data_IF_959339713182
#
_entry.id   IF_959339713182
#
_cell.length_a   1.000
_cell.length_b   1.000
_cell.length_c   1.000
_cell.angle_alpha   90.00
_cell.angle_beta   90.00
_cell.angle_gamma   90.00
#
_symmetry.space_group_name_H-M   'P 1'
#
loop_
_entity.id
_entity.type
_entity.pdbx_description
1 polymer ?
#
# COMPACT_ATOMS: atom_id res chain seq x y z
N UNK A 1 11.04 15.56 18.74
CA UNK A 1 12.48 15.48 19.15
C UNK A 1 13.02 13.89 19.39
N UNK A 2 12.86 13.20 20.70
CA UNK A 2 13.49 11.84 20.69
C UNK A 2 13.12 11.18 19.86
N UNK A 3 12.05 11.28 19.05
CA UNK A 3 11.85 9.93 17.63
C UNK A 3 11.93 10.74 16.37
N UNK A 4 12.03 11.34 16.20
CA UNK A 4 12.61 12.19 14.74
C UNK A 4 14.24 12.12 14.44
N UNK A 5 14.96 12.20 15.90
CA UNK A 5 16.36 11.46 15.23
C UNK A 5 16.39 10.70 15.17
N UNK A 6 15.68 9.67 16.12
CA UNK A 6 15.92 7.96 16.24
C UNK A 6 14.99 7.63 14.70
N UNK A 7 14.32 8.03 13.95
CA UNK A 7 13.98 7.52 12.96
C UNK A 7 14.82 7.90 11.62
N UNK A 8 15.65 9.39 11.77
CA UNK A 8 16.59 9.60 11.02
C UNK A 8 18.06 8.86 10.80
N UNK A 9 18.38 8.36 12.13
CA UNK A 9 19.26 7.36 12.10
C UNK A 9 19.11 5.99 11.58
N UNK A 10 17.73 5.64 12.00
CA UNK A 10 17.40 4.35 11.57
C UNK A 10 17.11 4.27 10.07
N UNK A 11 16.60 5.55 9.28
CA UNK A 11 16.81 5.33 7.67
C UNK A 11 17.95 5.75 6.99
N UNK A 12 19.32 6.37 7.78
CA UNK A 12 20.23 6.33 7.70
C UNK A 12 21.21 4.92 7.34
N UNK A 13 20.55 4.31 8.27
CA UNK A 13 21.62 2.67 8.75
C UNK A 13 20.90 1.93 7.67
N UNK A 14 20.27 2.32 6.94
CA UNK A 14 19.47 1.22 5.70
C UNK A 14 20.20 0.84 4.77
N UNK A 15 20.30 -0.39 4.43
CA UNK A 15 21.17 -1.27 3.20
C UNK A 15 20.67 -0.41 2.07
N UNK A 16 21.82 0.46 0.97
CA UNK A 16 22.12 0.35 -0.50
C UNK A 16 21.92 -0.60 -0.68
N UNK A 17 21.16 -1.28 -1.45
CA UNK A 17 20.82 -2.42 -2.28
C UNK A 17 21.69 -1.94 -3.91
N UNK A 18 22.06 -2.60 -4.47
CA UNK A 18 22.09 -3.07 -5.78
C UNK A 18 20.87 -3.06 -6.53
N UNK A 19 20.70 -2.89 -7.91
CA UNK A 19 19.12 -3.90 -9.00
C UNK A 19 19.27 -4.96 -8.57
N UNK A 20 20.48 -5.89 -9.09
CA UNK A 20 20.34 -6.99 -8.74
C UNK A 20 20.23 -7.99 -7.25
N UNK A 21 20.70 -6.86 -6.18
CA UNK A 21 20.14 -7.54 -5.04
C UNK A 21 18.33 -7.07 -4.61
N UNK A 22 18.21 -6.05 -5.01
CA UNK A 22 16.67 -6.10 -5.00
C UNK A 22 15.53 -6.82 -6.21
N UNK A 23 16.04 -7.81 -6.97
CA UNK A 23 15.57 -8.70 -7.72
C UNK A 23 15.93 -9.94 -7.15
N UNK A 24 16.86 -10.17 -6.53
CA UNK A 24 16.97 -11.49 -5.93
C UNK A 24 16.25 -11.16 -4.68
N UNK A 25 16.02 -10.42 -3.75
CA UNK A 25 15.05 -10.02 -2.69
C UNK A 25 13.34 -10.21 -2.97
N UNK A 26 13.11 -9.72 -4.44
CA UNK A 26 11.53 -9.63 -5.24
C UNK A 26 11.57 -11.17 -5.29
N UNK A 27 12.19 -11.88 -6.18
CA UNK A 27 12.50 -13.02 -6.09
C UNK A 27 12.15 -14.33 -4.94
N UNK A 28 12.63 -14.42 -4.23
CA UNK A 28 12.66 -14.65 -2.64
C UNK A 28 11.63 -14.00 -1.50
N UNK A 29 11.12 -12.87 -2.10
CA UNK A 29 9.52 -12.82 -1.65
C UNK A 29 8.45 -13.54 -2.47
N UNK A 30 8.33 -13.74 -3.91
CA UNK A 30 7.39 -14.27 -4.44
C UNK A 30 7.63 -16.02 -4.07
N UNK A 31 8.82 -16.58 -3.83
CA UNK A 31 9.10 -17.95 -3.71
C UNK A 31 8.22 -18.06 -2.23
N UNK A 32 8.47 -17.22 -1.56
CA UNK A 32 7.92 -17.56 0.09
C UNK A 32 6.13 -17.27 0.23
N UNK A 33 5.88 -16.41 -0.78
CA UNK A 33 4.53 -16.01 -1.42
C UNK A 33 4.09 -17.53 -1.61
N UNK A 34 4.44 -17.97 -2.97
CA UNK A 34 4.21 -19.23 -3.26
C UNK A 34 4.04 -20.38 -2.24
N UNK A 35 5.07 -20.66 -1.48
CA UNK A 35 5.43 -21.57 -0.69
C UNK A 35 4.18 -21.39 0.25
N UNK A 36 3.34 -20.56 0.51
CA UNK A 36 2.49 -20.10 1.35
C UNK A 36 3.49 -20.27 2.93
N UNK A 37 4.68 -19.91 3.53
CA UNK A 37 5.14 -19.98 4.48
C UNK A 37 6.50 -19.22 4.28
N UNK A 38 7.24 -18.86 5.83
CA UNK A 38 8.99 -18.98 5.45
C UNK A 38 9.75 -19.08 7.16
N UNK A 39 10.71 -19.30 7.22
CA UNK A 39 11.51 -19.41 8.37
C UNK A 39 11.97 -18.41 8.78
N UNK A 40 12.15 -17.31 9.87
CA UNK A 40 13.15 -16.33 10.55
C UNK A 40 14.29 -16.66 10.59
N UNK A 41 15.21 -15.71 10.80
CA UNK A 41 16.74 -16.08 11.37
C UNK A 41 16.38 -16.39 13.16
N UNK A 42 15.06 -16.09 13.61
CA UNK A 42 14.93 -16.33 15.07
C UNK A 42 13.38 -16.36 15.34
N UNK A 43 13.16 -17.74 15.88
CA UNK A 43 11.47 -18.45 16.37
C UNK A 43 11.38 -19.34 14.95
N UNK A 44 9.96 -19.82 15.30
CA UNK A 44 9.33 -20.56 14.55
C UNK A 44 9.10 -20.79 13.01
N UNK A 45 8.88 -21.03 12.02
CA UNK A 45 8.34 -21.20 10.96
C UNK A 45 7.19 -20.25 11.34
N UNK A 46 6.59 -19.35 10.21
CA UNK A 46 5.77 -18.44 10.00
C UNK A 46 4.69 -18.86 8.75
N UNK A 47 3.67 -19.44 8.72
CA UNK A 47 2.26 -19.81 7.50
C UNK A 47 2.09 -18.31 7.14
N UNK A 48 2.08 -18.15 5.80
CA UNK A 48 1.34 -17.23 5.16
C UNK A 48 0.28 -17.38 4.17
N UNK A 49 -0.30 -18.47 4.26
CA UNK A 49 -1.42 -18.90 3.19
C UNK A 49 -2.10 -18.38 3.86
N UNK A 50 -3.00 -18.99 4.95
CA UNK A 50 -4.24 -18.08 5.15
C UNK A 50 -4.32 -16.63 5.00
N UNK A 51 -3.61 -15.86 5.21
CA UNK A 51 -3.46 -14.12 4.95
C UNK A 51 -3.12 -14.06 3.65
N UNK A 52 -2.57 -14.91 2.88
CA UNK A 52 -2.44 -14.19 1.13
C UNK A 52 -4.01 -15.21 0.76
N UNK A 53 -4.23 -16.42 0.92
CA UNK A 53 -5.77 -16.54 0.74
C UNK A 53 -6.93 -15.15 0.67
N UNK A 54 -6.86 -14.94 2.47
CA UNK A 54 -7.82 -13.99 2.92
C UNK A 54 -7.76 -12.55 1.93
N UNK A 55 -6.42 -12.18 1.50
CA UNK A 55 -6.48 -10.81 1.17
C UNK A 55 -6.72 -10.73 -0.22
N UNK A 56 -6.00 -11.66 -1.40
CA UNK A 56 -6.64 -12.23 -2.52
C UNK A 56 -7.90 -12.34 -2.55
N UNK A 57 -8.87 -12.63 -1.96
CA UNK A 57 -10.31 -13.05 -2.15
C UNK A 57 -10.94 -11.56 -1.45
N UNK A 58 -10.19 -11.60 -0.55
CA UNK A 58 -11.33 -9.61 0.05
C UNK A 58 -10.60 -8.83 -1.42
N UNK A 59 -9.81 -8.85 -1.90
CA UNK A 59 -9.19 -7.38 -2.57
C UNK A 59 -10.58 -6.87 -2.93
N UNK A 60 -10.48 -5.40 -3.35
CA UNK A 60 -11.91 -5.02 -4.42
C UNK A 60 -11.22 -4.01 -5.26
N UNK A 61 -11.64 -3.95 -6.53
CA UNK A 61 -11.14 -2.75 -7.47
C UNK A 61 -12.58 -1.61 -7.42
N UNK A 62 -12.10 -0.53 -6.77
CA UNK A 62 -13.19 0.39 -7.08
C UNK A 62 -13.39 1.20 -8.11
N UNK A 63 -13.90 1.16 -9.30
CA UNK A 63 -14.42 2.14 -10.34
C UNK A 63 -14.99 3.33 -9.96
N UNK A 64 -14.96 4.00 -10.96
CA UNK A 64 -15.50 5.73 -10.90
C UNK A 64 -16.60 4.96 -10.33
N UNK A 65 -17.31 4.81 -10.64
CA UNK A 65 -19.01 3.95 -10.59
C UNK A 65 -19.09 3.86 -9.45
N UNK A 66 -18.50 3.06 -8.45
CA UNK A 66 -18.55 2.80 -7.22
C UNK A 66 -18.19 3.60 -6.37
N UNK A 67 -16.73 4.11 -6.56
CA UNK A 67 -16.39 5.86 -5.78
C UNK A 67 -17.58 6.86 -5.56
N UNK A 68 -18.64 6.89 -7.05
CA UNK A 68 -19.67 8.18 -6.92
C UNK A 68 -20.96 7.43 -6.27
N UNK A 69 -21.41 6.34 -6.30
CA UNK A 69 -22.43 5.59 -5.14
C UNK A 69 -21.79 6.10 -3.77
N UNK A 70 -20.64 5.28 -3.28
CA UNK A 70 -19.89 5.35 -2.29
C UNK A 70 -20.23 6.95 -1.52
N UNK A 71 -19.52 7.83 -2.39
CA UNK A 71 -19.62 9.41 -2.21
C UNK A 71 -20.90 10.10 -1.77
N UNK A 72 -21.88 9.41 -2.79
CA UNK A 72 -23.12 9.92 -2.01
C UNK A 72 -24.13 9.39 -1.07
N UNK A 73 -23.40 7.87 -0.48
CA UNK A 73 -23.43 7.32 0.49
C UNK A 73 -23.15 8.01 1.85
N UNK A 74 -21.83 8.23 2.02
CA UNK A 74 -20.99 8.99 3.05
C UNK A 74 -21.93 10.36 3.17
N UNK A 75 -22.36 11.43 2.01
CA UNK A 75 -22.48 12.25 1.90
C UNK A 75 -23.99 12.13 3.07
N UNK A 76 -24.44 11.71 2.23
CA UNK A 76 -26.26 10.90 2.99
C UNK A 76 -25.76 10.48 4.30
N UNK A 77 -25.01 10.35 4.59
CA UNK A 77 -24.75 9.42 5.58
C UNK A 77 -24.20 10.47 7.56
N UNK A 78 -23.31 11.43 6.21
CA UNK A 78 -23.36 12.51 7.35
C UNK A 78 -24.25 13.64 7.72
N UNK A 79 -25.39 13.45 7.16
CA UNK A 79 -26.21 14.19 7.01
C UNK A 79 -27.32 13.60 8.24
N UNK A 80 -26.96 11.77 8.48
CA UNK A 80 -27.95 11.30 9.38
C UNK A 80 -26.97 10.91 10.66
N UNK A 81 -25.64 11.39 10.40
CA UNK A 81 -24.97 10.73 11.20
C UNK A 81 -24.19 11.96 12.06
N UNK A 82 -24.33 13.24 11.97
CA UNK A 82 -24.25 14.57 12.48
C UNK A 82 -24.79 14.10 14.18
N UNK A 83 -25.54 13.03 14.28
CA UNK A 83 -25.85 13.10 15.48
C UNK A 83 -25.46 11.68 16.45
N UNK A 84 -24.92 11.22 15.66
CA UNK A 84 -24.28 9.45 16.88
C UNK A 84 -22.82 9.06 16.13
N UNK A 85 -22.33 9.73 15.76
CA UNK A 85 -20.43 9.17 15.39
C UNK A 85 -20.16 10.41 16.28
N UNK A 86 -20.58 12.02 16.47
CA UNK A 86 -19.60 13.21 17.25
C UNK A 86 -19.44 12.31 18.93
N UNK A 87 -19.91 11.57 19.50
CA UNK A 87 -20.59 11.19 20.76
C UNK A 87 -19.19 10.30 21.52
N UNK A 88 -18.17 9.64 20.55
CA UNK A 88 -17.03 9.08 21.12
C UNK A 88 -16.16 8.99 20.62
N UNK A 89 -15.69 10.26 19.85
CA UNK A 89 -14.44 10.33 19.28
C UNK A 89 -13.71 11.35 19.99
N UNK A 90 -13.56 11.19 21.15
CA UNK A 90 -12.39 12.21 22.02
C UNK A 90 -11.05 11.80 22.16
N UNK A 91 -10.78 11.44 20.88
CA UNK A 91 -9.34 11.58 20.52
C UNK A 91 -9.36 12.36 19.57
N UNK A 92 -8.34 13.36 19.54
CA UNK A 92 -7.91 14.35 18.54
C UNK A 92 -6.71 13.93 17.44
N UNK A 93 -7.67 14.26 16.65
CA UNK A 93 -6.50 13.63 15.49
C UNK A 93 -5.47 13.68 15.43
N UNK A 94 -4.51 13.04 15.22
CA UNK A 94 -2.81 13.20 15.73
C UNK A 94 -2.49 13.53 14.15
N UNK A 95 -1.40 14.13 12.98
CA UNK A 95 -1.03 14.59 12.14
C UNK A 95 0.56 14.37 12.19
N UNK A 96 1.66 13.49 12.05
CA UNK A 96 2.75 13.37 11.83
C UNK A 96 3.09 13.60 10.58
N UNK A 97 4.63 14.19 10.15
CA UNK A 97 5.13 14.33 9.20
C UNK A 97 6.61 13.57 9.39
N UNK A 98 7.05 12.04 9.36
CA UNK A 98 8.36 11.60 9.81
C UNK A 98 9.10 11.36 8.70
N UNK A 99 10.72 11.40 9.31
CA UNK A 99 11.29 11.16 8.35
C UNK A 99 11.88 9.45 7.83
N UNK A 100 10.48 8.48 8.01
CA UNK A 100 11.00 7.43 7.58
C UNK A 100 10.23 6.68 6.36
N UNK A 101 10.60 5.37 6.08
CA UNK A 101 9.98 4.16 4.57
C UNK A 101 8.04 4.09 5.60
N UNK A 102 7.74 3.79 4.25
CA UNK A 102 6.20 3.65 4.79
C UNK A 102 6.59 1.98 5.16
N UNK A 103 6.90 1.32 5.66
CA UNK A 103 7.33 0.14 6.50
C UNK A 103 7.56 0.47 7.94
N UNK A 104 8.82 1.08 7.97
CA UNK A 104 9.30 1.87 9.36
C UNK A 104 7.52 2.31 9.92
N UNK A 105 7.04 3.51 9.38
CA UNK A 105 6.18 4.29 9.73
C UNK A 105 5.12 3.10 10.05
N UNK A 106 4.28 2.01 9.19
CA UNK A 106 3.64 1.29 9.25
C UNK A 106 3.67 -0.02 10.61
N UNK A 107 4.94 -0.43 11.18
CA UNK A 107 5.26 -1.03 11.87
C UNK A 107 5.25 -0.09 13.30
N UNK A 108 5.94 0.86 13.47
CA UNK A 108 5.88 1.64 14.32
C UNK A 108 4.11 2.13 15.13
N UNK A 109 3.45 2.24 13.98
CA UNK A 109 1.66 2.38 14.43
C UNK A 109 1.33 1.21 14.73
N UNK A 110 1.78 -0.26 14.07
CA UNK A 110 0.74 -1.74 14.79
C UNK A 110 1.54 -1.64 16.37
N UNK A 111 2.64 -1.33 16.45
CA UNK A 111 3.12 -1.66 18.06
C UNK A 111 2.58 -0.40 18.82
N UNK A 112 2.28 0.25 18.67
CA UNK A 112 1.71 1.17 18.95
C UNK A 112 -0.20 1.22 19.55
N UNK A 113 -0.60 0.66 18.39
CA UNK A 113 -1.88 0.51 18.48
C UNK A 113 -2.59 -1.05 18.42
N UNK A 114 -2.75 -1.29 19.80
CA UNK A 114 -3.07 -3.09 19.94
C UNK A 114 -4.37 -3.13 19.11
N UNK A 115 -5.39 -2.83 18.48
CA UNK A 115 -6.68 -3.18 17.98
C UNK A 115 -6.60 -2.40 16.75
N UNK A 116 -6.08 -1.43 16.14
CA UNK A 116 -6.48 -0.30 15.02
C UNK A 116 -5.91 -1.07 13.61
N UNK A 117 -6.85 -1.23 12.97
CA UNK A 117 -6.45 -1.50 11.08
C UNK A 117 -5.28 -0.11 10.83
N UNK A 118 -4.58 -0.29 10.41
CA UNK A 118 -3.82 0.28 9.95
C UNK A 118 -3.60 0.27 8.45
N UNK A 119 -4.06 1.69 7.48
CA UNK A 119 -4.19 2.00 6.21
C UNK A 119 -2.87 2.00 5.78
N UNK A 120 -2.15 2.19 4.81
CA UNK A 120 -1.06 2.46 3.98
C UNK A 120 -1.34 2.65 2.29
N UNK A 121 -1.10 3.80 2.06
CA UNK A 121 -1.44 4.01 0.57
C UNK A 121 0.01 3.45 -0.64
N UNK A 122 -0.35 2.36 -1.07
CA UNK A 122 0.76 2.07 -2.17
C UNK A 122 0.92 3.07 -3.25
N UNK A 123 2.09 3.88 -3.66
CA UNK A 123 1.85 4.79 -4.98
C UNK A 123 2.23 4.19 -6.37
N UNK A 124 1.06 3.70 -6.53
CA UNK A 124 1.00 2.76 -7.40
C UNK A 124 1.71 3.35 -8.80
N UNK A 125 1.95 2.61 -9.63
CA UNK A 125 2.12 2.04 -10.75
C UNK A 125 1.02 2.02 -11.51
N UNK A 126 0.05 3.02 -12.56
CA UNK A 126 -1.19 2.78 -13.69
C UNK A 126 -0.74 1.09 -14.29
N UNK A 127 0.16 0.73 -14.58
CA UNK A 127 0.57 -0.34 -15.73
C UNK A 127 0.68 -1.45 -15.63
N UNK A 128 1.35 -1.43 -14.35
CA UNK A 128 2.25 -2.67 -13.50
C UNK A 128 2.47 -3.16 -12.32
N UNK A 129 1.78 -4.31 -12.12
CA UNK A 129 1.59 -4.25 -10.86
C UNK A 129 2.72 -4.58 -10.03
N UNK A 130 2.93 -4.34 -8.94
CA UNK A 130 4.27 -3.78 -7.87
C UNK A 130 5.24 -3.27 -8.61
N UNK A 131 4.38 -2.30 -9.83
CA UNK A 131 6.36 -1.43 -10.57
C UNK A 131 6.37 -2.46 -11.36
N UNK A 132 7.95 -1.96 -10.84
CA UNK A 132 9.36 -2.46 -11.53
C UNK A 132 10.18 -3.29 -10.59
N UNK A 133 9.48 -3.79 -9.31
CA UNK A 133 9.89 -5.27 -8.04
C UNK A 133 10.78 -6.11 -8.69
N UNK A 134 10.37 -6.63 -9.25
CA UNK A 134 11.09 -7.54 -9.89
C UNK A 134 12.47 -7.68 -10.92
N UNK A 135 12.34 -6.48 -11.37
CA UNK A 135 13.64 -5.96 -12.34
C UNK A 135 14.56 -5.29 -11.15
N UNK A 136 14.32 -5.31 -9.88
CA UNK A 136 15.38 -4.23 -8.78
C UNK A 136 14.79 -2.96 -9.19
N UNK A 137 13.54 -2.68 -9.54
CA UNK A 137 13.76 -1.09 -9.51
C UNK A 137 13.78 -0.53 -8.12
N UNK A 138 13.69 0.76 -7.40
CA UNK A 138 13.77 1.36 -6.14
C UNK A 138 12.61 2.30 -5.95
N UNK A 139 11.30 2.32 -5.88
CA UNK A 139 10.17 3.32 -5.12
C UNK A 139 9.47 2.59 -4.16
N UNK A 140 8.63 3.30 -3.88
CA UNK A 140 7.79 2.94 -2.75
C UNK A 140 6.95 1.83 -3.05
N UNK A 141 6.36 1.75 -4.15
CA UNK A 141 5.38 0.30 -4.45
C UNK A 141 6.30 -0.92 -4.48
N UNK A 142 7.42 -0.64 -5.05
CA UNK A 142 8.39 -1.78 -5.15
C UNK A 142 9.06 -2.28 -4.06
N UNK A 143 9.37 -1.08 -3.17
CA UNK A 143 9.18 -2.05 -1.37
C UNK A 143 8.01 -2.34 -0.71
N UNK A 144 7.23 -2.03 -0.81
CA UNK A 144 5.56 -2.98 -0.71
C UNK A 144 5.92 -4.23 -1.15
N UNK A 145 6.11 -4.38 -2.15
CA UNK A 145 5.97 -5.65 -2.89
C UNK A 145 6.94 -6.47 -3.17
N UNK A 146 8.20 -5.92 -2.52
CA UNK A 146 9.28 -7.03 -2.18
C UNK A 146 8.97 -7.02 -0.39
N UNK A 147 8.67 -6.63 0.01
CA UNK A 147 8.22 -6.87 1.60
C UNK A 147 6.72 -7.10 2.42
N UNK A 148 5.91 -7.75 1.33
CA UNK A 148 4.58 -8.24 2.00
C UNK A 148 3.74 -9.12 1.16
N UNK A 149 2.95 -9.61 1.02
CA UNK A 149 1.55 -10.22 0.15
C UNK A 149 0.96 -9.47 -0.52
N UNK A 150 1.36 -8.36 -0.62
CA UNK A 150 0.86 -7.14 -1.79
C UNK A 150 0.43 -7.54 -3.27
N UNK A 151 1.32 -8.57 -4.13
CA UNK A 151 1.45 -8.89 -5.05
C UNK A 151 1.07 -9.69 -5.57
N UNK A 152 0.45 -10.91 -5.06
CA UNK A 152 -0.77 -11.70 -4.95
C UNK A 152 -2.21 -11.40 -5.28
N UNK A 153 -2.55 -9.86 -4.51
CA UNK A 153 -3.64 -9.49 -4.71
C UNK A 153 -3.63 -8.50 -6.24
N UNK A 154 -2.77 -7.89 -6.40
CA UNK A 154 -2.66 -6.97 -7.62
C UNK A 154 -2.88 -7.92 -9.21
N UNK A 155 -2.73 -9.41 -9.39
CA UNK A 155 -2.36 -10.10 -10.15
C UNK A 155 -3.40 -10.67 -10.38
N UNK A 156 -4.74 -10.47 -9.74
CA UNK A 156 -5.96 -11.31 -10.20
C UNK A 156 -6.24 -10.99 -11.72
N UNK A 157 -7.35 -11.83 -12.22
CA UNK A 157 -7.76 -11.31 -13.57
C UNK A 157 -8.44 -10.44 -13.11
N UNK A 158 -9.89 -10.28 -12.06
CA UNK A 158 -10.64 -8.68 -11.81
C UNK A 158 -9.61 -7.43 -12.08
N UNK A 159 -8.68 -7.66 -11.28
CA UNK A 159 -7.89 -6.43 -11.46
C UNK A 159 -6.99 -6.31 -11.85
N UNK A 160 -6.56 -7.29 -13.06
CA UNK A 160 -5.92 -6.57 -14.20
C UNK A 160 -6.47 -6.12 -15.20
N UNK A 161 -8.39 -6.87 -15.48
CA UNK A 161 -8.79 -6.39 -16.43
C UNK A 161 -9.48 -4.72 -15.91
N UNK A 162 -10.03 -4.83 -14.43
CA UNK A 162 -10.45 -3.59 -14.41
C UNK A 162 -9.79 -2.17 -14.11
N UNK A 163 -8.46 -2.60 -13.08
CA UNK A 163 -7.58 -1.21 -13.41
C UNK A 163 -6.56 -1.54 -14.57
N UNK A 164 -5.95 -2.12 -14.32
CA UNK A 164 -4.51 -2.45 -15.48
C UNK A 164 -5.05 -1.93 -17.00
N UNK A 165 -5.49 -2.83 -17.38
CA UNK A 165 -5.68 -2.67 -18.77
C UNK A 165 -6.96 -1.71 -19.03
N UNK A 166 -7.65 -0.85 -18.23
CA UNK A 166 -8.13 -0.20 -17.92
C UNK A 166 -7.42 1.37 -18.10
N UNK A 167 -6.37 1.34 -17.57
CA UNK A 167 -5.46 2.41 -17.05
C UNK A 167 -4.28 2.30 -18.85
N UNK A 168 -4.30 0.90 -18.89
CA UNK A 168 -2.89 1.09 -20.40
C UNK A 168 -3.68 1.24 -21.98
N UNK A 169 -5.31 0.91 -21.79
CA UNK A 169 -5.88 1.64 -23.06
C UNK A 169 -5.98 3.47 -22.73
N UNK A 170 -6.23 3.58 -21.51
CA UNK A 170 -6.30 5.50 -21.59
C UNK A 170 -4.46 5.66 -21.55
N UNK A 171 -4.94 6.54 -22.99
CA UNK A 171 -4.00 7.03 -23.16
C UNK A 171 -3.73 8.55 -22.54
N UNK A 172 -3.83 8.90 -21.56
CA UNK A 172 -3.51 9.70 -20.63
C UNK A 172 -2.83 9.44 -19.94
N UNK A 173 -1.91 10.23 -19.35
CA UNK A 173 -0.81 10.37 -18.29
C UNK A 173 -1.49 10.80 -16.81
N UNK A 174 -2.83 11.21 -16.56
CA UNK A 174 -3.41 11.35 -15.63
C UNK A 174 -3.92 10.01 -15.42
N UNK A 175 -3.94 8.57 -15.63
CA UNK A 175 -4.41 7.79 -15.12
C UNK A 175 -5.81 7.46 -14.70
N UNK A 176 -6.82 6.72 -14.45
CA UNK A 176 -8.01 6.82 -13.90
C UNK A 176 -8.34 6.88 -12.51
N UNK A 177 -9.02 7.02 -12.31
CA UNK A 177 -9.63 7.23 -10.69
C UNK A 177 -10.01 5.95 -10.01
N UNK A 178 -9.72 4.39 -10.29
CA UNK A 178 -9.93 3.60 -9.60
C UNK A 178 -8.44 3.19 -8.94
N UNK A 179 -9.40 2.36 -8.04
CA UNK A 179 -8.44 2.37 -6.58
C UNK A 179 -8.61 0.38 -6.46
N UNK A 180 -7.16 -0.33 -6.04
CA UNK A 180 -7.41 -1.25 -5.68
C UNK A 180 -7.58 -1.07 -4.16
N UNK A 181 -8.53 -2.24 -3.42
CA UNK A 181 -8.44 -1.89 -2.24
C UNK A 181 -7.74 -3.78 -1.47
N UNK A 182 -6.77 -3.65 -1.10
CA UNK A 182 -6.22 -4.97 -0.52
C UNK A 182 -6.10 -5.06 1.03
N UNK A 183 -6.98 -6.10 1.83
CA UNK A 183 -7.28 -6.24 2.92
C UNK A 183 -6.02 -7.68 3.40
N UNK A 184 -5.39 -6.58 4.57
CA UNK A 184 -5.15 -7.93 5.70
C UNK A 184 -3.39 -8.36 4.89
N UNK A 185 -3.21 -7.31 4.12
CA UNK A 185 -1.79 -7.41 3.33
C UNK A 185 -0.66 -7.91 4.36
N UNK A 186 0.17 -8.95 4.58
CA UNK A 186 0.79 -9.42 5.98
C UNK A 186 2.37 -8.85 5.21
N UNK A 187 3.33 -7.92 5.98
CA UNK A 187 4.38 -7.73 5.79
C UNK A 187 5.26 -8.40 6.65
N UNK A 188 6.27 -9.14 5.48
CA UNK A 188 6.99 -10.24 6.16
C UNK A 188 8.74 -9.73 6.17
N UNK A 189 8.93 -8.63 5.59
CA UNK A 189 10.38 -8.49 5.60
C UNK A 189 10.19 -6.86 6.09
N UNK A 190 11.31 -6.57 6.49
CA UNK A 190 12.28 -5.35 7.09
C UNK A 190 12.32 -4.65 5.67
N UNK A 191 13.08 -3.36 5.68
CA UNK A 191 13.23 -2.46 4.55
C UNK A 191 14.52 -3.03 3.79
N UNK A 192 15.69 -4.00 4.58
CA UNK A 192 16.73 -4.74 4.65
C UNK A 192 16.81 -5.76 3.75
N UNK A 193 15.33 -6.36 3.54
CA UNK A 193 14.63 -7.43 3.28
C UNK A 193 14.90 -8.54 4.29
N UNK A 194 15.41 -8.76 5.51
CA UNK A 194 14.98 -9.69 6.32
C UNK A 194 13.79 -9.65 7.25
N UNK A 195 13.64 -11.54 6.80
CA UNK A 195 12.69 -11.95 7.56
C UNK A 195 12.29 -11.58 8.71
N UNK A 196 11.11 -11.13 9.27
CA UNK A 196 10.66 -10.90 10.12
C UNK A 196 10.31 -11.87 11.38
N UNK A 197 10.66 -11.82 12.64
CA UNK A 197 9.69 -13.01 13.14
C UNK A 197 8.66 -12.91 13.69
N UNK A 198 8.03 -11.61 13.45
CA UNK A 198 6.58 -11.28 13.94
C UNK A 198 6.15 -10.54 12.78
N UNK A 199 5.54 -11.23 11.89
CA UNK A 199 4.54 -10.30 10.71
C UNK A 199 3.84 -9.58 10.92
N UNK A 200 3.72 -8.20 10.26
CA UNK A 200 1.74 -7.49 10.76
C UNK A 200 1.25 -7.18 9.22
N UNK A 201 -0.14 -6.68 9.88
CA UNK A 201 -1.02 -6.93 9.02
C UNK A 201 -1.69 -5.72 8.67
N UNK A 202 -1.44 -4.84 7.56
CA UNK A 202 -1.98 -3.70 7.07
C UNK A 202 -3.26 -3.61 5.64
N UNK A 203 -4.30 -2.77 5.85
CA UNK A 203 -5.18 -2.55 4.63
C UNK A 203 -3.93 -1.71 3.75
N UNK A 204 -3.98 -2.30 2.47
CA UNK A 204 -3.61 -1.11 1.36
C UNK A 204 -4.63 -0.76 0.18
N UNK A 205 -4.46 0.42 -0.03
CA UNK A 205 -4.77 1.20 -0.81
C UNK A 205 -3.75 1.40 -2.02
N UNK A 206 -4.18 0.63 -3.41
CA UNK A 206 -3.12 1.13 -4.47
C UNK A 206 -4.14 1.88 -5.17
N UNK A 207 -3.26 3.35 -5.64
CA UNK A 207 -3.54 4.33 -6.60
C UNK A 207 -2.59 4.99 -7.06
N UNK A 208 -3.15 5.07 -8.76
CA UNK A 208 -1.77 5.76 -9.56
C UNK A 208 -2.19 7.18 -9.40
N UNK A 209 -0.26 8.01 -8.78
CA UNK A 209 -0.37 9.49 -9.46
C UNK A 209 -0.11 9.89 -10.61
N UNK A 210 -1.26 11.27 -11.10
CA UNK A 210 -0.89 11.41 -12.55
C UNK A 210 0.38 11.51 -12.68
N UNK A 211 0.84 11.19 -13.79
CA UNK A 211 2.44 11.22 -14.52
C UNK A 211 2.65 12.50 -14.91
N UNK A 212 2.99 13.68 -13.97
CA UNK A 212 2.97 15.03 -14.32
C UNK A 212 3.93 15.28 -15.33
N UNK A 213 4.94 14.46 -15.70
CA UNK A 213 6.15 14.49 -16.65
C UNK A 213 5.54 14.50 -18.26
N UNK A 214 4.89 13.70 -18.27
CA UNK A 214 3.84 13.30 -19.50
C UNK A 214 2.73 14.04 -19.63
N UNK A 215 1.72 14.88 -18.84
CA UNK A 215 0.62 15.46 -18.97
C UNK A 215 0.91 17.32 -19.02
N UNK A 216 1.98 17.57 -18.31
CA UNK A 216 2.82 19.16 -18.47
C UNK A 216 1.31 20.04 -18.30
N UNK A 217 0.42 19.72 -17.86
CA UNK A 217 -0.28 20.64 -17.43
C UNK A 217 -0.51 20.61 -15.75
N UNK A 218 -0.17 21.66 -15.37
CA UNK A 218 0.33 21.93 -13.90
C UNK A 218 -1.52 21.71 -13.16
N UNK A 219 -2.20 22.47 -13.31
CA UNK A 219 -3.74 23.06 -12.58
C UNK A 219 -4.29 21.78 -13.05
N UNK A 220 -4.35 20.78 -14.39
CA UNK A 220 -4.62 19.74 -14.90
C UNK A 220 -4.35 18.46 -13.80
N UNK A 221 -2.84 18.13 -13.47
CA UNK A 221 -2.63 17.29 -12.40
C UNK A 221 -2.75 17.57 -11.44
N UNK A 222 -2.49 19.04 -10.91
CA UNK A 222 -3.32 19.18 -9.54
C UNK A 222 -5.02 19.27 -9.06
N UNK A 223 -5.56 19.32 -10.02
CA UNK A 223 -7.46 19.10 -10.13
C UNK A 223 -7.23 17.57 -9.88
N UNK A 224 -6.77 17.10 -10.56
CA UNK A 224 -7.01 15.40 -10.77
C UNK A 224 -6.06 14.75 -9.34
N UNK A 225 -5.52 15.39 -8.67
CA UNK A 225 -4.92 14.93 -7.79
C UNK A 225 -6.00 15.18 -6.40
N UNK A 226 -6.40 15.90 -6.23
CA UNK A 226 -6.98 16.71 -5.14
C UNK A 226 -8.22 16.11 -5.46
N UNK A 227 -9.11 15.60 -6.63
CA UNK A 227 -10.12 14.45 -7.27
C UNK A 227 -9.64 13.14 -6.58
N UNK A 228 -8.48 12.94 -6.61
CA UNK A 228 -8.36 11.52 -6.24
C UNK A 228 -8.21 11.38 -4.90
N UNK A 229 -7.66 12.14 -4.28
CA UNK A 229 -7.28 12.62 -2.79
C UNK A 229 -8.52 12.11 -2.03
N UNK A 230 -9.68 13.15 -2.55
CA UNK A 230 -10.81 13.02 -1.76
C UNK A 230 -11.83 11.42 -1.71
N UNK A 231 -11.07 10.23 -2.86
CA UNK A 231 -11.52 9.05 -3.12
C UNK A 231 -10.92 8.46 -2.40
N UNK A 232 -10.12 8.52 -1.45
CA UNK A 232 -8.89 7.81 -0.49
C UNK A 232 -10.02 7.43 0.60
#
# INVERSE_FOLDING_TARGET
>A
MMNEQSDFEEVLSLKSFSRNQRAAIAEDTLNKVKDGWYQPSKGSPISLAEDIAFSVNNTVVYTEYDLHKRKKLILNADETMSTSFATNMSSSLKIEVRHCTTLQAAQSLVAEMVEDCIGVLNFASAKNPGGGFQRGSNAQEESLARSSSLYPTLIQNRVFTEYYDYNRHGKSGLYSHRIIYSPRVTIFKDDNGNLLSSPYHVGMVTVPAPNASVVRQTELVKSTMMERIRRL
#
